data_IF_092880079647
#
_entry.id   IF_092880079647
#
_cell.length_a   1.000
_cell.length_b   1.000
_cell.length_c   1.000
_cell.angle_alpha   90.00
_cell.angle_beta   90.00
_cell.angle_gamma   90.00
#
_symmetry.space_group_name_H-M   'P 1'
#
loop_
_entity.id
_entity.type
_entity.pdbx_description
1 polymer ?
#
# COMPACT_ATOMS: atom_id res chain seq x y z
N UNK A 1 -2.98 -8.64 -22.29
CA UNK A 1 -3.92 -7.54 -22.56
C UNK A 1 -3.84 -6.99 -21.48
N UNK A 2 -4.10 -5.38 -21.83
CA UNK A 2 -4.80 -4.09 -21.45
C UNK A 2 -6.03 -3.85 -20.77
N UNK A 3 -6.25 -2.77 -19.90
CA UNK A 3 -7.49 -2.69 -19.63
C UNK A 3 -8.48 -2.61 -20.68
N UNK A 4 -8.33 -2.46 -21.74
CA UNK A 4 -9.51 -1.92 -22.62
C UNK A 4 -9.95 -3.06 -23.19
N UNK A 5 -8.87 -4.43 -23.12
CA UNK A 5 -9.12 -5.87 -23.00
C UNK A 5 -10.24 -7.06 -22.35
N UNK A 6 -9.34 -6.28 -21.38
CA UNK A 6 -10.00 -6.88 -19.53
C UNK A 6 -11.67 -6.49 -19.45
N UNK A 7 -12.19 -5.11 -20.54
CA UNK A 7 -13.47 -5.01 -20.51
C UNK A 7 -13.52 -3.47 -20.02
N UNK A 8 -12.54 -2.64 -19.58
CA UNK A 8 -12.56 -1.23 -19.70
C UNK A 8 -12.86 -0.32 -20.41
N UNK A 9 -14.26 0.45 -20.76
CA UNK A 9 -14.22 1.09 -22.04
C UNK A 9 -13.35 2.65 -22.17
N UNK A 10 -12.64 2.61 -21.05
CA UNK A 10 -11.66 3.80 -21.09
C UNK A 10 -10.25 3.05 -20.05
N UNK A 11 -9.33 4.32 -20.31
CA UNK A 11 -8.17 3.92 -19.28
C UNK A 11 -7.22 5.11 -20.31
N UNK A 12 -6.63 5.89 -18.81
CA UNK A 12 -5.26 6.40 -18.34
C UNK A 12 -4.26 5.97 -17.77
N UNK A 13 -3.45 5.61 -18.20
CA UNK A 13 -1.90 5.24 -17.20
C UNK A 13 -0.96 5.04 -18.14
N UNK A 14 -0.06 4.19 -17.17
CA UNK A 14 1.31 3.72 -18.24
C UNK A 14 1.09 3.53 -19.61
N UNK A 15 1.94 3.80 -20.51
CA UNK A 15 2.22 3.20 -21.63
C UNK A 15 2.36 1.77 -21.77
N UNK A 16 3.89 1.36 -20.74
CA UNK A 16 4.47 0.70 -20.70
C UNK A 16 4.53 -0.02 -19.30
N UNK A 17 3.53 -1.14 -18.42
CA UNK A 17 4.26 -2.02 -17.36
C UNK A 17 5.70 -1.82 -16.68
N UNK A 18 6.79 -0.50 -16.99
CA UNK A 18 7.80 -0.81 -16.21
C UNK A 18 8.06 -0.52 -15.00
N UNK A 19 8.16 -1.16 -13.92
CA UNK A 19 8.12 -0.32 -12.70
C UNK A 19 9.51 0.53 -12.38
N UNK A 20 10.33 0.91 -12.88
CA UNK A 20 11.80 1.72 -13.28
C UNK A 20 11.03 3.11 -13.89
N UNK A 21 9.84 3.19 -14.44
CA UNK A 21 9.78 4.66 -15.07
C UNK A 21 8.72 5.31 -14.56
N UNK A 22 8.09 5.39 -13.26
CA UNK A 22 7.25 5.92 -12.83
C UNK A 22 7.62 7.38 -12.67
N UNK A 23 8.02 8.52 -13.32
CA UNK A 23 7.77 9.26 -13.42
C UNK A 23 7.15 10.82 -13.21
N UNK A 24 6.63 11.35 -12.01
CA UNK A 24 5.00 11.55 -12.33
C UNK A 24 4.88 13.37 -12.60
N UNK A 25 6.14 13.86 -12.90
CA UNK A 25 6.35 14.74 -14.31
C UNK A 25 6.97 14.77 -15.62
N UNK A 26 6.68 13.72 -16.15
CA UNK A 26 6.88 12.76 -17.57
C UNK A 26 5.55 12.62 -18.34
N UNK A 27 5.01 13.75 -19.12
CA UNK A 27 3.75 13.09 -19.79
C UNK A 27 3.88 11.39 -20.55
N UNK A 28 5.07 11.69 -21.40
CA UNK A 28 5.42 11.00 -22.22
C UNK A 28 5.31 9.58 -21.58
N UNK A 29 4.81 9.28 -20.52
CA UNK A 29 5.44 7.79 -19.47
C UNK A 29 3.59 6.97 -19.86
N UNK A 30 2.83 7.89 -19.96
CA UNK A 30 1.03 7.87 -19.76
C UNK A 30 0.62 7.71 -21.35
N UNK A 31 -0.70 7.01 -21.69
CA UNK A 31 -1.33 7.00 -22.72
C UNK A 31 -2.87 7.22 -22.12
N UNK A 32 -3.38 7.89 -22.82
CA UNK A 32 -5.35 7.33 -22.90
C UNK A 32 -5.49 6.42 -24.16
N UNK A 33 -6.24 5.66 -23.83
CA UNK A 33 -7.27 4.36 -24.58
C UNK A 33 -8.66 4.62 -24.23
N UNK A 34 -9.27 4.14 -25.09
CA UNK A 34 -9.16 4.44 -26.97
C UNK A 34 -8.52 5.59 -27.15
N UNK A 35 -7.54 5.44 -28.08
CA UNK A 35 -7.05 6.96 -28.50
C UNK A 35 -8.03 7.59 -29.40
N UNK A 36 -7.95 8.88 -29.58
CA UNK A 36 -9.42 9.81 -29.88
C UNK A 36 -9.22 11.07 -29.56
N UNK A 37 -10.29 12.22 -29.08
CA UNK A 37 -10.25 13.61 -28.71
C UNK A 37 -9.63 13.22 -26.90
N UNK A 38 -8.70 14.21 -26.86
CA UNK A 38 -8.26 14.52 -26.30
C UNK A 38 -9.37 15.72 -25.13
N UNK A 39 -9.13 15.21 -23.66
CA UNK A 39 -10.18 16.63 -23.17
C UNK A 39 -9.10 17.69 -22.46
N UNK A 40 -9.65 18.77 -22.79
CA UNK A 40 -8.68 19.82 -22.71
C UNK A 40 -8.68 19.57 -20.85
N UNK A 41 -7.54 19.11 -20.22
CA UNK A 41 -7.30 18.88 -18.79
C UNK A 41 -6.17 19.73 -18.04
N UNK A 42 -6.29 20.32 -17.24
CA UNK A 42 -5.41 21.17 -16.94
C UNK A 42 -3.63 20.76 -16.71
N UNK A 43 -3.66 19.83 -17.18
CA UNK A 43 -2.37 18.81 -17.29
C UNK A 43 -1.64 19.40 -18.59
N UNK A 44 -2.45 19.65 -19.44
CA UNK A 44 -2.29 20.14 -21.03
C UNK A 44 -1.72 21.56 -21.17
N UNK A 45 -2.02 22.29 -20.18
CA UNK A 45 -1.81 23.64 -19.91
C UNK A 45 -0.16 24.11 -19.10
N UNK A 46 0.75 22.69 -19.48
CA UNK A 46 1.89 22.68 -18.77
C UNK A 46 1.82 22.51 -17.53
N UNK A 47 1.70 21.83 -16.36
CA UNK A 47 1.15 21.50 -15.03
C UNK A 47 1.21 20.34 -15.13
N UNK A 48 1.74 19.84 -15.57
CA UNK A 48 1.44 17.84 -15.50
C UNK A 48 2.26 17.58 -14.31
N UNK A 49 1.14 16.84 -13.58
CA UNK A 49 1.67 15.76 -12.80
C UNK A 49 0.84 14.45 -12.33
N UNK A 50 1.60 13.30 -12.59
CA UNK A 50 0.56 12.13 -12.90
C UNK A 50 -0.45 11.87 -11.61
N UNK A 51 -0.17 12.41 -10.62
CA UNK A 51 -0.86 11.35 -9.50
C UNK A 51 -2.61 12.85 -9.39
N UNK A 52 -2.75 14.29 -9.66
CA UNK A 52 -3.81 15.03 -10.13
C UNK A 52 -4.22 14.69 -11.37
N UNK A 53 -3.39 14.34 -11.96
CA UNK A 53 -3.93 13.60 -13.55
C UNK A 53 -4.91 12.49 -13.58
N UNK A 54 -4.53 11.39 -12.92
CA UNK A 54 -5.43 10.75 -12.83
C UNK A 54 -6.54 10.93 -12.13
N UNK A 55 -6.45 11.81 -11.33
CA UNK A 55 -7.54 12.04 -10.76
C UNK A 55 -8.59 12.98 -12.11
N UNK A 56 -8.37 14.07 -12.48
CA UNK A 56 -8.71 14.47 -13.32
C UNK A 56 -9.28 13.48 -14.82
N UNK A 57 -8.56 12.39 -14.86
CA UNK A 57 -9.64 11.63 -16.05
C UNK A 57 -10.75 10.76 -14.83
N UNK A 58 -10.20 10.15 -14.23
CA UNK A 58 -11.10 9.21 -13.38
C UNK A 58 -12.63 10.35 -13.29
N UNK A 59 -12.80 11.89 -13.50
CA UNK A 59 -13.70 12.58 -12.64
C UNK A 59 -14.27 12.78 -14.25
N UNK A 60 -13.43 12.82 -15.23
CA UNK A 60 -13.75 13.18 -16.80
C UNK A 60 -14.50 11.33 -17.38
N UNK A 61 -14.14 10.90 -16.92
CA UNK A 61 -14.60 9.21 -17.07
C UNK A 61 -16.32 9.06 -16.37
N UNK A 62 -16.43 9.58 -15.74
CA UNK A 62 -17.15 9.74 -14.74
C UNK A 62 -18.21 10.08 -15.48
N UNK A 63 -17.65 11.76 -15.52
CA UNK A 63 -18.70 12.33 -16.47
C UNK A 63 -19.00 12.13 -18.03
N UNK A 64 -18.40 11.15 -18.54
CA UNK A 64 -18.70 10.96 -20.10
C UNK A 64 -19.81 9.08 -19.42
N UNK A 65 -19.55 8.58 -18.69
CA UNK A 65 -20.83 7.38 -18.26
C UNK A 65 -21.65 8.24 -17.67
N UNK A 66 -22.13 9.23 -17.08
CA UNK A 66 -22.97 9.89 -16.62
C UNK A 66 -24.28 10.16 -17.55
N UNK A 67 -23.49 11.01 -18.74
CA UNK A 67 -24.38 11.81 -20.01
C UNK A 67 -24.74 10.29 -21.21
N UNK A 68 -24.66 8.98 -20.79
CA UNK A 68 -25.06 7.75 -21.33
C UNK A 68 -25.97 7.17 -20.58
N UNK A 69 -26.06 7.87 -18.93
CA UNK A 69 -27.31 7.15 -18.46
C UNK A 69 -27.04 5.69 -17.89
N UNK A 70 -25.53 5.59 -17.44
CA UNK A 70 -25.05 3.97 -17.31
C UNK A 70 -24.78 4.11 -16.17
N UNK A 71 -24.83 2.93 -15.42
CA UNK A 71 -23.74 2.60 -13.77
C UNK A 71 -22.43 2.73 -14.42
N UNK A 72 -21.55 2.99 -13.67
CA UNK A 72 -20.26 3.13 -13.84
C UNK A 72 -19.33 2.35 -12.72
N UNK A 73 -18.51 2.01 -13.29
CA UNK A 73 -17.16 1.58 -12.41
C UNK A 73 -15.64 2.45 -12.83
N UNK A 74 -14.82 2.77 -11.42
CA UNK A 74 -13.84 3.49 -11.75
C UNK A 74 -12.57 3.01 -11.14
N UNK A 75 -12.00 2.18 -11.67
CA UNK A 75 -10.11 1.89 -10.88
C UNK A 75 -9.08 3.27 -10.87
N UNK A 76 -9.37 3.60 -9.93
CA UNK A 76 -8.20 5.11 -9.87
C UNK A 76 -6.90 4.32 -8.97
N UNK A 77 -6.15 3.67 -9.94
CA UNK A 77 -4.75 3.34 -9.23
C UNK A 77 -4.30 4.68 -9.52
N UNK A 78 -3.40 4.43 -8.75
CA UNK A 78 -2.35 5.98 -8.33
C UNK A 78 -0.72 5.20 -8.04
N UNK A 79 -0.11 5.70 -9.06
CA UNK A 79 1.26 5.20 -8.71
C UNK A 79 2.08 5.76 -7.30
N UNK A 80 1.38 7.00 -7.27
CA UNK A 80 1.70 7.55 -5.67
C UNK A 80 1.24 6.67 -4.49
N UNK A 81 1.99 6.90 -3.25
CA UNK A 81 3.09 7.42 -3.27
C UNK A 81 4.69 6.64 -3.07
N UNK A 82 4.81 5.26 -4.49
CA UNK A 82 5.38 5.11 -4.56
C UNK A 82 6.98 5.77 -5.02
N UNK A 83 7.96 5.29 -5.06
CA UNK A 83 9.09 5.51 -5.90
C UNK A 83 9.35 5.78 -7.24
N UNK A 84 9.96 6.62 -7.88
CA UNK A 84 10.54 8.12 -7.32
C UNK A 84 10.04 8.67 -6.55
N UNK A 85 10.08 9.74 -5.37
CA UNK A 85 9.48 10.45 -4.65
C UNK A 85 9.45 11.57 -5.17
N UNK A 86 8.21 12.04 -5.56
CA UNK A 86 8.07 13.34 -6.35
C UNK A 86 6.90 14.00 -5.89
N UNK A 87 7.06 15.53 -5.96
CA UNK A 87 5.70 16.29 -5.44
C UNK A 87 5.66 17.71 -5.61
N UNK A 88 5.00 18.02 -6.04
CA UNK A 88 5.08 19.78 -6.00
C UNK A 88 5.43 20.29 -4.90
N UNK A 89 6.32 21.59 -5.23
CA UNK A 89 7.75 22.28 -4.20
C UNK A 89 6.72 22.88 -2.86
N UNK A 90 5.59 23.33 -3.31
CA UNK A 90 5.03 24.23 -2.13
C UNK A 90 4.58 23.10 -1.44
N UNK A 91 4.02 22.05 -1.61
CA UNK A 91 3.23 20.56 -0.68
C UNK A 91 4.40 19.97 -0.15
N UNK A 92 5.67 20.04 -0.82
CA UNK A 92 6.65 19.31 0.12
C UNK A 92 7.16 20.51 1.34
N UNK A 93 7.16 21.54 1.31
CA UNK A 93 7.80 23.06 2.29
C UNK A 93 6.56 22.85 3.35
N UNK A 94 5.64 22.63 3.65
CA UNK A 94 3.99 22.83 4.19
C UNK A 94 4.26 21.03 5.25
N UNK A 95 5.33 20.16 4.70
CA UNK A 95 5.46 18.86 5.58
C UNK A 95 7.03 19.00 5.89
N UNK A 96 7.43 19.94 5.82
CA UNK A 96 9.10 19.94 5.98
C UNK A 96 9.40 20.07 7.63
N UNK A 97 8.66 20.73 8.53
CA UNK A 97 8.94 21.14 9.58
C UNK A 97 8.03 20.03 10.38
N UNK A 98 7.30 19.13 10.37
CA UNK A 98 6.72 17.85 10.54
C UNK A 98 7.84 17.11 10.77
N UNK A 99 8.62 16.27 9.76
CA UNK A 99 9.47 15.73 9.80
C UNK A 99 10.53 16.09 9.81
N UNK A 100 11.13 16.99 10.51
CA UNK A 100 12.82 17.65 11.15
C UNK A 100 12.56 16.78 12.71
N UNK A 101 11.33 16.35 13.12
CA UNK A 101 11.28 15.87 14.29
C UNK A 101 11.99 14.79 14.88
N UNK A 102 11.94 13.87 13.43
CA UNK A 102 12.33 12.74 13.22
C UNK A 102 11.44 11.37 13.38
N UNK A 103 11.93 10.34 12.94
CA UNK A 103 10.61 9.33 12.84
C UNK A 103 10.99 8.22 14.40
N UNK A 104 11.79 8.79 15.72
CA UNK A 104 11.32 8.20 16.71
C UNK A 104 10.05 9.01 17.53
N UNK A 105 10.26 10.56 17.21
CA UNK A 105 9.41 11.33 18.34
C UNK A 105 8.35 11.17 17.18
N UNK A 106 8.23 11.00 16.21
CA UNK A 106 6.71 11.01 15.23
C UNK A 106 6.12 9.86 15.63
N UNK A 107 6.97 8.12 15.57
CA UNK A 107 6.30 6.81 16.35
C UNK A 107 5.68 7.02 17.01
N UNK A 108 6.32 7.39 18.06
CA UNK A 108 5.55 7.67 19.45
C UNK A 108 4.37 8.39 19.51
N UNK A 109 4.13 9.62 18.74
CA UNK A 109 2.87 9.92 18.67
C UNK A 109 1.98 9.14 17.62
N UNK A 110 1.98 8.89 17.08
CA UNK A 110 1.43 7.77 15.83
C UNK A 110 1.20 6.61 16.71
N UNK A 111 1.69 6.06 17.50
CA UNK A 111 1.45 5.06 18.21
C UNK A 111 0.58 5.35 19.40
N UNK A 112 0.87 6.41 20.28
CA UNK A 112 -0.56 6.83 21.34
C UNK A 112 -1.08 7.01 20.25
N UNK A 113 -1.23 8.02 19.37
CA UNK A 113 -2.30 8.64 18.66
C UNK A 113 -3.66 6.91 18.45
N UNK A 114 -3.04 5.69 17.69
CA UNK A 114 -3.40 4.61 17.57
C UNK A 114 -4.10 4.01 18.62
N UNK A 115 -3.68 4.31 19.51
CA UNK A 115 -4.51 4.18 20.98
C UNK A 115 -5.30 4.38 21.68
N UNK A 116 -5.37 5.87 21.54
CA UNK A 116 -6.52 6.54 21.68
C UNK A 116 -7.78 6.64 20.67
N UNK A 117 -7.62 5.94 19.43
CA UNK A 117 -8.66 5.64 18.48
C UNK A 117 -9.00 4.47 18.36
N UNK A 118 -8.61 3.35 19.54
CA UNK A 118 -8.98 2.05 19.80
C UNK A 118 -8.34 1.12 18.69
N UNK A 119 -7.62 1.61 18.05
CA UNK A 119 -6.81 0.91 16.86
C UNK A 119 -5.84 -0.80 17.29
N UNK A 120 -5.19 0.18 18.68
CA UNK A 120 -4.30 -0.90 19.77
C UNK A 120 -4.88 -1.63 20.54
N UNK A 121 -4.29 -2.74 21.25
CA UNK A 121 -4.71 -2.79 22.46
C UNK A 121 -4.18 -2.04 23.29
N UNK A 122 -5.13 -1.06 24.56
CA UNK A 122 -4.56 -0.13 25.36
C UNK A 122 -3.05 -0.32 25.94
N UNK A 123 -2.76 -1.58 26.81
CA UNK A 123 -2.04 -2.52 27.17
C UNK A 123 -0.36 -2.69 26.38
N UNK A 124 -0.85 -2.58 25.19
CA UNK A 124 0.65 -2.87 24.21
C UNK A 124 1.93 -1.90 24.39
N UNK A 125 2.99 -2.17 24.59
CA UNK A 125 3.68 -1.30 24.28
C UNK A 125 4.68 -1.12 22.77
N UNK A 126 4.84 -0.23 23.01
CA UNK A 126 5.60 0.20 21.46
C UNK A 126 6.82 -0.73 21.26
N UNK A 127 6.60 -1.84 19.81
CA UNK A 127 7.75 -1.84 19.35
C UNK A 127 9.47 -1.72 19.65
N UNK A 128 10.59 -2.17 19.55
CA UNK A 128 11.59 -1.69 19.35
C UNK A 128 11.87 -1.43 17.62
N UNK A 129 13.04 -0.38 17.79
CA UNK A 129 12.88 -0.06 15.88
C UNK A 129 13.35 -1.29 15.55
N UNK A 130 12.10 -1.50 13.99
CA UNK A 130 12.40 -1.90 13.35
C UNK A 130 13.40 -2.44 12.30
N UNK A 131 14.50 -3.63 12.31
CA UNK A 131 15.49 -3.50 11.82
C UNK A 131 15.53 -3.44 9.89
N UNK A 132 16.60 -3.25 9.78
CA UNK A 132 16.92 -3.41 7.90
C UNK A 132 17.03 -4.72 7.56
N UNK A 133 16.32 -4.82 6.72
CA UNK A 133 16.57 -6.03 5.88
C UNK A 133 17.56 -6.63 5.03
N UNK A 134 18.26 -7.69 5.43
CA UNK A 134 19.40 -8.21 4.98
C UNK A 134 18.73 -9.23 3.62
N UNK A 135 18.19 -8.52 2.54
CA UNK A 135 18.04 -9.01 1.29
C UNK A 135 18.72 -9.12 0.02
N UNK A 136 19.72 -8.20 -0.34
CA UNK A 136 20.80 -8.06 -1.30
C UNK A 136 22.37 -7.68 -0.13
N UNK A 137 22.90 -8.23 -0.57
CA UNK A 137 24.68 -8.02 -0.26
C UNK A 137 25.52 -7.26 -1.12
N UNK A 138 24.75 -6.83 -2.16
CA UNK A 138 25.29 -5.98 -2.91
C UNK A 138 25.19 -4.12 -2.56
N UNK A 139 23.84 -4.41 -1.40
CA UNK A 139 23.59 -2.73 -0.73
C UNK A 139 24.45 -2.96 0.20
N UNK A 140 25.34 -1.97 0.26
CA UNK A 140 26.45 -1.59 1.75
C UNK A 140 25.48 -0.29 2.07
N UNK A 141 24.67 -0.31 2.89
CA UNK A 141 24.74 0.30 3.90
C UNK A 141 24.66 0.79 4.81
N UNK A 142 25.83 -0.31 6.03
CA UNK A 142 25.64 -0.67 7.10
C UNK A 142 25.01 -1.07 7.84
N UNK A 143 23.74 -0.95 8.35
CA UNK A 143 22.72 -1.34 9.09
C UNK A 143 21.90 -2.75 8.82
N UNK A 144 22.00 -3.34 7.61
CA UNK A 144 21.68 -4.47 7.13
C UNK A 144 21.78 -5.53 8.09
N UNK A 145 20.51 -6.29 8.79
CA UNK A 145 20.07 -6.99 10.05
C UNK A 145 20.31 -5.81 11.39
N UNK A 146 20.22 -5.06 11.61
CA UNK A 146 20.32 -4.29 12.66
C UNK A 146 19.01 -3.06 12.58
N UNK A 147 18.79 -2.93 13.95
CA UNK A 147 17.87 -1.47 13.92
C UNK A 147 17.76 -0.55 13.39
N UNK A 148 16.93 0.03 12.81
CA UNK A 148 16.98 1.51 12.52
C UNK A 148 17.95 2.10 13.21
N UNK A 149 18.67 2.78 12.90
CA UNK A 149 19.43 4.03 13.50
C UNK A 149 18.71 5.16 14.34
N UNK A 150 18.94 5.62 15.53
CA UNK A 150 18.06 6.67 16.45
C UNK A 150 18.10 7.53 15.66
N UNK A 151 17.16 8.43 15.47
CA UNK A 151 17.12 9.67 14.35
C UNK A 151 18.31 10.83 15.07
N UNK A 152 18.43 11.04 16.83
CA UNK A 152 19.66 11.98 16.78
C UNK A 152 20.95 11.40 16.56
N UNK A 153 21.28 10.16 16.40
CA UNK A 153 22.60 9.48 16.52
C UNK A 153 23.02 9.77 15.30
N UNK A 154 22.17 10.57 13.94
CA UNK A 154 22.56 11.39 12.64
C UNK A 154 23.19 12.33 12.69
N UNK A 155 24.22 12.78 12.12
CA UNK A 155 24.68 14.05 11.56
C UNK A 155 24.05 14.81 10.78
N UNK A 156 23.72 16.13 11.48
CA UNK A 156 22.32 17.25 11.27
C UNK A 156 22.38 17.07 9.87
N UNK A 157 23.09 17.34 8.71
CA UNK A 157 23.18 16.74 7.11
C UNK A 157 21.69 16.25 6.90
N UNK A 158 22.38 14.45 7.28
CA UNK A 158 22.02 13.60 7.11
C UNK A 158 19.97 13.69 7.58
N UNK A 159 19.94 14.26 8.64
CA UNK A 159 18.57 14.57 9.48
C UNK A 159 17.96 15.37 8.20
N UNK A 160 18.45 16.30 7.92
CA UNK A 160 17.88 17.63 6.85
C UNK A 160 17.60 16.75 5.43
N UNK A 161 18.23 15.93 5.47
CA UNK A 161 18.20 15.48 3.97
C UNK A 161 16.84 14.22 4.22
N UNK A 162 16.77 13.38 4.95
CA UNK A 162 15.81 12.38 5.45
C UNK A 162 14.41 12.72 5.37
N UNK A 163 14.59 14.41 6.22
CA UNK A 163 12.98 15.29 6.59
C UNK A 163 12.82 15.60 5.48
N UNK A 164 13.64 15.82 4.41
CA UNK A 164 13.30 16.41 3.33
C UNK A 164 12.45 15.04 2.05
N UNK A 165 13.20 14.18 2.70
CA UNK A 165 12.67 12.63 1.69
C UNK A 165 11.26 12.50 2.08
N UNK A 166 10.89 12.37 3.20
CA UNK A 166 9.67 12.28 4.20
C UNK A 166 8.76 13.07 3.53
N UNK A 167 9.25 14.14 3.50
CA UNK A 167 8.29 15.83 3.19
C UNK A 167 7.71 15.08 2.14
N UNK A 168 8.25 15.28 0.96
CA UNK A 168 8.23 14.64 -0.63
C UNK A 168 7.54 13.31 -0.53
N UNK A 169 7.34 12.32 -0.01
CA UNK A 169 6.57 11.19 0.21
C UNK A 169 4.86 11.65 0.90
N UNK A 170 5.41 12.45 2.27
CA UNK A 170 3.65 13.14 2.58
C UNK A 170 3.44 14.15 2.18
N UNK A 171 3.72 15.10 0.54
CA UNK A 171 3.33 15.84 -0.20
C UNK A 171 2.55 14.70 -1.21
N UNK A 172 3.23 13.65 -1.78
CA UNK A 172 2.72 12.80 -2.69
C UNK A 172 0.96 12.25 -2.06
N UNK A 173 1.00 11.90 -0.77
CA UNK A 173 0.12 11.45 -0.09
C UNK A 173 -1.11 12.21 -0.21
N UNK A 174 -0.50 13.67 0.15
CA UNK A 174 -1.83 14.91 0.42
C UNK A 174 -2.15 15.12 -1.14
N UNK A 175 -1.73 15.18 -2.25
CA UNK A 175 -2.42 14.79 -3.56
C UNK A 175 -2.98 13.43 -3.88
N UNK A 176 -2.76 12.32 -3.23
CA UNK A 176 -3.56 11.52 -3.63
C UNK A 176 -5.19 11.87 -2.67
N UNK A 177 -5.01 12.38 -1.42
CA UNK A 177 -6.11 12.89 -0.59
C UNK A 177 -6.77 14.14 -0.66
N UNK A 178 -6.35 14.86 -1.75
CA UNK A 178 -6.86 15.81 -2.40
C UNK A 178 -7.75 15.08 -3.19
N UNK A 179 -6.90 14.67 -4.57
CA UNK A 179 -8.06 13.66 -5.55
C UNK A 179 -9.33 12.72 -5.08
N UNK A 180 -8.94 12.62 -3.91
CA UNK A 180 -10.38 11.69 -3.05
C UNK A 180 -11.36 12.65 -2.91
N UNK A 181 -10.79 13.74 -2.46
CA UNK A 181 -11.99 15.02 -2.25
C UNK A 181 -12.66 15.19 -3.20
N UNK A 182 -11.60 15.61 -3.99
CA UNK A 182 -12.05 16.19 -5.46
C UNK A 182 -13.05 15.48 -6.12
N UNK A 183 -12.89 13.70 -6.21
CA UNK A 183 -14.05 13.17 -6.49
C UNK A 183 -15.55 12.82 -5.54
N UNK A 184 -15.35 12.97 -4.45
CA UNK A 184 -16.52 13.03 -3.08
C UNK A 184 -16.69 14.17 -3.60
N UNK A 185 -16.39 15.35 -3.80
CA UNK A 185 -17.43 16.53 -4.13
C UNK A 185 -18.06 17.01 -5.77
N UNK A 186 -17.79 16.17 -6.13
CA UNK A 186 -18.29 15.90 -7.78
C UNK A 186 -19.23 15.10 -7.40
N UNK A 187 -19.06 13.65 -6.61
CA UNK A 187 -20.16 12.69 -6.61
C UNK A 187 -20.81 13.51 -5.72
N UNK A 188 -21.02 14.33 -4.91
CA UNK A 188 -22.22 15.06 -3.96
C UNK A 188 -22.89 15.93 -4.79
N UNK A 189 -22.39 16.98 -5.14
CA UNK A 189 -22.79 17.60 -6.58
C UNK A 189 -23.82 16.98 -7.81
N UNK A 190 -23.50 16.08 -8.23
CA UNK A 190 -24.19 14.88 -9.20
C UNK A 190 -25.27 14.49 -8.16
N UNK A 191 -25.30 14.39 -6.92
CA UNK A 191 -26.55 13.76 -6.14
C UNK A 191 -26.17 12.08 -5.98
N UNK A 192 -24.91 11.69 -6.71
CA UNK A 192 -24.34 10.03 -6.64
C UNK A 192 -23.81 9.58 -5.48
N UNK A 193 -23.25 10.36 -4.52
CA UNK A 193 -22.82 9.97 -3.40
C UNK A 193 -23.44 9.06 -2.16
N UNK A 194 -24.57 8.86 -2.11
CA UNK A 194 -25.26 7.68 -1.20
C UNK A 194 -25.64 6.48 -2.03
N UNK A 195 -25.83 6.68 -3.64
CA UNK A 195 -25.49 5.34 -4.03
C UNK A 195 -24.19 4.78 -4.74
N UNK A 196 -23.23 5.36 -4.00
CA UNK A 196 -21.85 4.89 -4.47
C UNK A 196 -20.70 4.64 -3.49
N UNK A 197 -20.57 2.81 -3.92
CA UNK A 197 -19.61 2.36 -3.67
C UNK A 197 -18.48 2.92 -3.60
N UNK A 198 -17.25 3.15 -2.36
CA UNK A 198 -16.58 3.72 -2.31
C UNK A 198 -15.38 2.99 -1.53
N UNK A 199 -14.25 1.96 -2.36
CA UNK A 199 -13.05 1.38 -1.73
C UNK A 199 -12.02 2.29 -2.21
N UNK A 200 -11.14 2.49 -0.58
CA UNK A 200 -9.85 2.93 -0.14
C UNK A 200 -9.29 1.96 0.45
N UNK A 201 -7.95 1.64 -0.53
CA UNK A 201 -7.16 0.68 -0.08
C UNK A 201 -5.55 0.64 -0.21
N UNK A 202 -4.64 0.98 0.28
CA UNK A 202 -2.91 0.53 -0.45
C UNK A 202 -3.14 -1.23 -0.78
N UNK A 203 -2.09 -1.45 -1.63
CA UNK A 203 -1.47 -2.31 -1.79
C UNK A 203 -0.74 -3.54 -1.25
N UNK A 204 0.10 -2.99 -0.35
CA UNK A 204 1.15 -3.32 0.32
C UNK A 204 1.44 -1.87 1.27
N UNK A 205 2.35 -2.89 2.89
CA UNK A 205 3.02 -1.85 3.39
C UNK A 205 4.17 -1.07 3.09
N UNK A 206 4.54 -0.30 3.82
CA UNK A 206 5.91 0.71 3.34
C UNK A 206 7.21 -0.02 2.72
N UNK A 207 7.57 0.70 2.03
CA UNK A 207 8.64 0.52 1.25
C UNK A 207 9.96 0.75 1.56
N UNK A 208 10.42 -0.48 1.85
CA UNK A 208 12.06 0.52 2.74
C UNK A 208 13.11 0.19 2.10
N UNK A 209 13.18 0.16 0.71
CA UNK A 209 14.32 0.11 -0.26
C UNK A 209 14.98 1.72 -0.38
N UNK A 210 16.10 1.58 0.06
CA UNK A 210 17.44 0.60 0.64
C UNK A 210 17.83 0.86 1.70
N UNK A 211 17.91 0.41 3.02
CA UNK A 211 18.16 0.76 4.13
C UNK A 211 17.93 1.70 4.65
N UNK A 212 18.61 2.81 5.58
CA UNK A 212 17.40 3.70 6.60
C UNK A 212 17.59 4.88 5.93
N UNK A 213 18.52 5.03 4.84
CA UNK A 213 18.32 6.58 3.97
C UNK A 213 17.78 6.32 2.64
N UNK A 214 17.27 4.98 2.08
CA UNK A 214 16.91 4.91 1.06
C UNK A 214 17.64 5.05 -0.13
N UNK A 215 17.52 5.25 -1.35
CA UNK A 215 18.36 5.23 -2.18
C UNK A 215 18.06 6.18 -3.57
N UNK A 216 18.89 6.86 -4.25
CA UNK A 216 18.90 7.76 -5.34
C UNK A 216 19.45 7.13 -6.69
N UNK A 217 18.59 7.38 -7.84
CA UNK A 217 18.68 7.40 -8.86
C UNK A 217 18.02 5.80 -9.06
N UNK A 218 19.00 4.49 -9.70
CA UNK A 218 17.95 3.46 -9.57
C UNK A 218 17.99 2.55 -9.00
N UNK A 219 17.09 1.84 -8.50
CA UNK A 219 16.71 1.31 -7.22
C UNK A 219 17.55 -0.05 -6.80
N UNK A 220 17.85 -0.60 -8.16
CA UNK A 220 19.15 -2.18 -7.91
C UNK A 220 20.53 -2.18 -8.04
N UNK A 221 21.05 0.08 -8.00
CA UNK A 221 22.16 -0.30 -7.43
C UNK A 221 22.32 0.58 -6.25
N UNK A 222 21.25 0.80 -5.65
CA UNK A 222 21.50 1.11 -3.77
C UNK A 222 22.07 2.32 -3.57
N UNK A 223 22.79 3.63 -4.80
CA UNK A 223 23.55 4.07 -4.27
C UNK A 223 22.31 5.12 -2.92
N UNK A 224 23.14 5.78 -2.51
CA UNK A 224 22.36 7.08 -1.41
C UNK A 224 23.83 8.19 -1.36
N UNK A 225 22.84 9.36 -1.80
CA UNK A 225 23.64 10.51 -1.59
C UNK A 225 22.85 11.18 -0.36
N UNK A 226 24.30 12.13 0.18
CA UNK A 226 23.83 12.88 0.99
C UNK A 226 23.43 14.28 -0.07
N UNK A 227 22.23 15.01 -0.19
CA UNK A 227 21.85 15.95 -0.84
C UNK A 227 21.99 16.97 0.52
N UNK A 228 22.58 18.36 -0.36
CA UNK A 228 22.88 19.80 0.81
C UNK A 228 22.19 20.85 -0.66
N UNK A 229 22.00 21.80 0.11
CA UNK A 229 22.25 22.71 -0.81
C UNK A 229 20.63 23.16 -1.63
N UNK A 230 21.18 23.55 -3.01
CA UNK A 230 20.52 23.37 -4.30
C UNK A 230 19.87 22.08 -4.60
N UNK A 231 20.95 20.69 -4.65
CA UNK A 231 20.56 19.78 -4.72
C UNK A 231 19.45 19.24 -3.72
N UNK A 232 19.42 19.24 -2.36
CA UNK A 232 18.36 19.33 -1.71
C UNK A 232 17.24 20.00 -1.65
N UNK A 233 17.43 21.29 -2.21
CA UNK A 233 15.86 21.95 -2.31
C UNK A 233 15.05 21.57 -3.73
N UNK A 234 15.78 20.85 -4.47
CA UNK A 234 15.32 20.46 -5.68
C UNK A 234 14.74 18.81 -5.38
N UNK A 235 14.64 18.39 -4.63
CA UNK A 235 14.54 16.66 -4.08
C UNK A 235 13.09 16.76 -4.20
N UNK A 236 12.32 15.98 -4.84
CA UNK A 236 11.45 15.66 -5.50
C UNK A 236 10.53 16.40 -6.68
N UNK A 237 11.46 16.82 -7.30
CA UNK A 237 11.15 18.03 -8.80
C UNK A 237 11.11 16.57 -9.64
N UNK A 238 11.34 17.48 -11.22
CA UNK A 238 11.35 16.82 -12.50
C UNK A 238 12.73 16.31 -12.73
N UNK A 239 12.96 15.38 -12.96
CA UNK A 239 14.51 14.59 -12.84
C UNK A 239 15.53 14.39 -11.73
N UNK A 240 14.10 14.17 -10.76
CA UNK A 240 15.21 13.58 -9.22
C UNK A 240 14.46 12.15 -8.79
N UNK A 241 15.54 11.07 -8.66
CA UNK A 241 14.87 9.75 -8.29
C UNK A 241 15.41 9.93 -7.29
N UNK A 242 14.78 9.32 -6.23
CA UNK A 242 14.85 8.96 -4.36
C UNK A 242 14.01 8.28 -3.87
N UNK A 243 14.26 7.54 -3.34
CA UNK A 243 13.67 6.82 -1.87
C UNK A 243 13.51 7.44 -0.23
N UNK A 244 12.55 7.04 0.44
CA UNK A 244 12.64 7.18 1.34
C UNK A 244 13.43 6.62 3.07
N UNK A 245 13.29 5.13 2.46
CA UNK A 245 14.41 4.51 3.02
C UNK A 245 13.33 3.84 4.18
N UNK A 246 13.77 3.19 5.03
CA UNK A 246 13.58 2.16 6.38
C UNK A 246 13.37 3.17 7.41
N UNK A 247 13.89 3.66 7.86
CA UNK A 247 13.92 4.48 9.15
C UNK A 247 12.53 5.25 9.22
N UNK A 248 11.75 6.15 7.42
CA UNK A 248 10.87 6.09 7.71
C UNK A 248 9.41 5.42 7.33
N UNK A 249 10.24 4.09 6.50
CA UNK A 249 9.03 3.08 6.39
C UNK A 249 8.69 2.47 7.73
N UNK A 250 9.47 2.70 8.34
CA UNK A 250 9.05 1.91 10.02
C UNK A 250 8.33 3.14 10.63
N UNK A 251 8.51 3.87 10.61
CA UNK A 251 7.46 5.07 11.06
C UNK A 251 5.66 4.61 10.61
N UNK A 252 5.95 4.32 9.10
CA UNK A 252 4.70 4.52 8.13
C UNK A 252 4.41 3.15 8.76
N UNK A 253 4.60 2.37 8.94
CA UNK A 253 4.16 0.33 9.49
C UNK A 253 3.67 0.56 11.05
N UNK A 254 4.60 1.33 11.79
CA UNK A 254 4.18 1.32 13.17
C UNK A 254 2.66 1.09 13.54
N UNK A 255 2.65 -0.06 14.68
CA UNK A 255 3.54 -0.46 15.46
C UNK A 255 4.16 -2.44 14.78
N UNK A 256 3.85 -2.35 13.38
CA UNK A 256 4.11 -3.46 12.78
C UNK A 256 5.19 -3.85 12.02
N UNK A 257 5.61 -4.86 12.29
CA UNK A 257 6.67 -5.75 12.21
C UNK A 257 6.94 -5.71 10.61
N UNK A 258 8.19 -5.37 9.87
CA UNK A 258 8.49 -5.44 8.25
C UNK A 258 8.51 -4.70 7.30
N UNK A 259 7.80 -4.94 6.33
CA UNK A 259 7.26 -3.73 5.51
C UNK A 259 7.25 -4.70 4.00
N UNK A 260 7.07 -3.87 3.11
CA UNK A 260 6.92 -4.72 1.91
C UNK A 260 7.61 -5.08 1.21
N UNK A 261 7.54 -6.29 1.03
CA UNK A 261 8.29 -8.07 0.33
C UNK A 261 8.21 -8.92 1.27
N UNK A 262 7.61 -8.53 2.54
CA UNK A 262 8.09 -9.45 3.68
C UNK A 262 6.15 -9.98 3.65
N UNK A 263 6.26 -11.37 4.25
CA UNK A 263 4.45 -11.65 4.63
C UNK A 263 4.13 -11.32 6.34
N UNK A 264 5.14 -10.38 6.60
CA UNK A 264 4.80 -10.10 8.58
C UNK A 264 3.48 -8.58 8.15
N UNK A 265 2.66 -8.32 9.30
CA UNK A 265 1.76 -7.31 9.09
C UNK A 265 2.37 -6.04 8.33
N UNK A 266 3.61 -5.76 8.46
CA UNK A 266 4.17 -4.61 7.72
C UNK A 266 4.51 -4.51 6.31
N UNK A 267 4.30 -6.26 5.75
CA UNK A 267 4.42 -5.61 4.55
C UNK A 267 2.96 -5.63 3.59
N UNK A 268 1.67 -6.41 4.60
CA UNK A 268 0.66 -7.00 4.26
C UNK A 268 -0.47 -6.70 4.66
N UNK A 269 -0.63 -5.82 5.91
CA UNK A 269 -1.40 -5.62 6.81
C UNK A 269 -1.12 -3.91 6.59
N UNK A 270 -2.60 -3.46 5.60
CA UNK A 270 -3.05 -2.25 5.17
C UNK A 270 -4.72 -1.86 5.62
N UNK A 271 -4.58 -0.18 5.39
CA UNK A 271 -5.74 0.08 5.75
C UNK A 271 -6.74 -0.05 4.62
N UNK A 272 -8.04 -0.49 4.95
CA UNK A 272 -9.24 -0.56 3.90
C UNK A 272 -10.69 0.05 4.37
N UNK A 273 -10.39 1.28 3.63
CA UNK A 273 -11.91 2.02 4.39
C UNK A 273 -13.29 2.07 2.95
N UNK A 274 -14.20 1.68 3.30
CA UNK A 274 -15.24 1.87 2.51
C UNK A 274 -16.37 2.24 3.14
N UNK A 275 -17.16 3.35 2.47
CA UNK A 275 -18.08 4.21 1.97
C UNK A 275 -19.17 3.82 1.61
N UNK A 276 -20.70 3.33 1.35
CA UNK A 276 -21.64 3.60 0.81
C UNK A 276 -22.84 3.88 1.78
N UNK A 277 -23.21 4.92 1.73
CA UNK A 277 -24.28 5.56 2.81
C UNK A 277 -25.84 5.03 2.44
N UNK A 278 -26.18 4.79 1.34
CA UNK A 278 -27.37 3.26 1.00
C UNK A 278 -27.37 2.22 1.22
N UNK A 279 -25.81 1.81 1.25
CA UNK A 279 -25.43 0.15 1.43
C UNK A 279 -25.92 -0.18 3.38
N UNK A 280 -25.19 0.41 3.71
CA UNK A 280 -25.22 0.62 5.13
C UNK A 280 -24.93 1.87 6.11
N UNK A 281 -25.58 1.50 7.45
CA UNK A 281 -25.43 3.01 8.23
C UNK A 281 -23.63 3.35 8.62
N UNK A 282 -23.36 4.17 8.58
CA UNK A 282 -22.14 4.83 9.00
C UNK A 282 -22.02 4.37 10.85
N UNK A 283 -21.00 3.58 10.99
CA UNK A 283 -20.57 3.00 12.43
C UNK A 283 -19.31 3.44 12.94
N UNK A 284 -19.45 3.08 14.47
CA UNK A 284 -18.77 4.10 15.22
C UNK A 284 -17.68 2.93 15.37
N UNK A 285 -16.05 3.03 15.08
CA UNK A 285 -14.94 1.98 15.35
C UNK A 285 -14.44 1.07 14.70
N UNK A 286 -13.68 0.00 14.81
CA UNK A 286 -13.49 -0.60 13.79
C UNK A 286 -14.11 -2.05 13.27
N UNK A 287 -13.63 -2.49 12.15
CA UNK A 287 -14.37 -3.46 11.53
C UNK A 287 -13.13 -4.65 11.91
N UNK A 288 -13.23 -5.52 12.93
CA UNK A 288 -12.01 -6.34 13.45
C UNK A 288 -11.54 -7.84 12.13
N UNK A 289 -12.81 -8.14 11.18
CA UNK A 289 -13.05 -9.12 10.51
C UNK A 289 -11.49 -8.96 9.73
N UNK A 290 -10.88 -9.84 9.41
CA UNK A 290 -9.65 -9.99 8.59
C UNK A 290 -10.36 -9.77 7.03
N UNK A 291 -10.11 -9.14 6.04
CA UNK A 291 -10.09 -8.81 4.65
C UNK A 291 -9.16 -9.15 3.79
N UNK A 292 -9.44 -9.17 2.43
CA UNK A 292 -7.88 -9.26 1.57
C UNK A 292 -8.57 -8.50 0.39
N UNK A 293 -7.73 -8.43 -0.55
CA UNK A 293 -8.09 -8.26 -2.13
C UNK A 293 -9.10 -8.95 -2.72
N UNK A 294 -9.20 -10.01 -2.97
CA UNK A 294 -9.77 -10.92 -3.58
C UNK A 294 -10.66 -10.75 -2.68
N UNK A 295 -11.07 -10.23 -1.54
CA UNK A 295 -12.75 -10.26 -1.34
C UNK A 295 -13.70 -8.84 -2.05
N UNK A 296 -13.00 -8.05 -2.77
CA UNK A 296 -13.19 -7.05 -3.25
C UNK A 296 -14.46 -7.58 -4.46
N UNK A 297 -14.02 -8.27 -5.47
CA UNK A 297 -14.91 -8.68 -6.79
C UNK A 297 -15.69 -9.15 -6.30
N UNK A 298 -16.16 -10.35 -5.42
CA UNK A 298 -17.49 -11.36 -4.45
C UNK A 298 -18.14 -10.26 -4.02
N UNK A 299 -17.82 -9.19 -3.30
CA UNK A 299 -18.07 -8.16 -2.27
C UNK A 299 -18.96 -7.19 -3.37
N UNK A 300 -18.50 -6.74 -4.25
CA UNK A 300 -18.63 -5.84 -5.05
C UNK A 300 -19.67 -6.22 -6.65
N UNK A 301 -19.51 -7.57 -6.94
CA UNK A 301 -20.79 -8.21 -7.49
C UNK A 301 -21.76 -8.77 -6.76
N UNK A 302 -21.87 -9.05 -5.41
CA UNK A 302 -22.92 -9.32 -4.53
C UNK A 302 -23.54 -7.58 -4.38
N UNK A 303 -23.44 -6.92 -3.82
CA UNK A 303 -23.45 -4.99 -3.84
C UNK A 303 -24.19 -4.66 -5.04
N UNK A 304 -23.91 -5.03 -6.19
CA UNK A 304 -24.52 -4.49 -7.57
C UNK A 304 -25.33 -5.47 -7.90
N UNK A 305 -25.22 -6.20 -7.18
CA UNK A 305 -26.60 -7.28 -7.83
C UNK A 305 -25.99 -8.29 -9.48
N UNK A 306 -24.74 -7.98 -9.80
CA UNK A 306 -23.97 -8.34 -10.77
C UNK A 306 -23.79 -10.00 -10.78
N UNK A 307 -23.87 -11.15 -11.34
CA UNK A 307 -23.64 -12.19 -11.79
C UNK A 307 -21.95 -12.51 -11.71
N UNK A 308 -21.78 -13.68 -11.11
CA UNK A 308 -19.83 -13.65 -11.56
C UNK A 308 -20.34 -14.99 -12.42
N UNK A 309 -19.29 -14.25 -13.57
CA UNK A 309 -19.23 -15.12 -14.97
C UNK A 309 -18.39 -16.68 -14.29
N UNK A 310 -18.96 -17.61 -15.04
CA UNK A 310 -18.78 -18.90 -14.72
C UNK A 310 -18.41 -19.34 -16.24
N UNK A 311 -18.30 -18.81 -17.40
CA UNK A 311 -17.60 -19.34 -18.76
C UNK A 311 -17.58 -17.39 -19.33
N UNK A 312 -16.31 -17.72 -20.28
CA UNK A 312 -15.91 -16.60 -21.05
C UNK A 312 -15.30 -17.33 -22.02
N UNK A 313 -16.05 -16.91 -23.46
CA UNK A 313 -15.71 -17.13 -24.52
C UNK A 313 -15.56 -18.99 -24.60
N UNK A 314 -16.33 -19.99 -24.29
CA UNK A 314 -15.96 -21.24 -24.20
C UNK A 314 -15.07 -21.72 -22.89
N UNK A 315 -14.48 -21.06 -22.70
CA UNK A 315 -13.78 -21.25 -21.47
C UNK A 315 -14.43 -20.92 -19.45
N UNK A 316 -14.31 -22.18 -19.10
CA UNK A 316 -14.64 -21.77 -17.79
C UNK A 316 -13.70 -20.82 -17.06
N UNK A 317 -14.53 -19.99 -16.33
CA UNK A 317 -13.68 -19.10 -15.12
C UNK A 317 -13.68 -19.90 -13.53
N UNK A 318 -12.66 -19.76 -13.08
CA UNK A 318 -12.39 -20.40 -11.74
C UNK A 318 -13.50 -19.47 -11.01
N UNK A 319 -14.26 -19.69 -9.83
CA UNK A 319 -15.00 -18.94 -8.66
C UNK A 319 -13.75 -18.14 -7.91
N UNK A 320 -14.05 -16.83 -7.60
CA UNK A 320 -13.59 -16.22 -6.59
C UNK A 320 -13.24 -16.80 -5.52
N UNK A 321 -11.50 -16.19 -5.11
CA UNK A 321 -11.41 -17.49 -4.02
C UNK A 321 -11.51 -16.65 -2.87
N UNK A 322 -11.53 -15.34 -2.90
CA UNK A 322 -12.38 -14.24 -1.94
C UNK A 322 -13.93 -14.60 -1.42
N UNK A 323 -14.12 -13.91 -0.30
CA UNK A 323 -15.91 -14.04 0.09
C UNK A 323 -16.34 -12.41 0.17
N UNK A 324 -18.02 -12.26 -0.08
CA UNK A 324 -18.03 -11.12 0.10
C UNK A 324 -17.80 -10.49 1.74
N UNK A 325 -17.79 -8.99 1.74
CA UNK A 325 -17.47 -8.55 2.95
C UNK A 325 -18.53 -7.69 3.47
N UNK A 326 -19.76 -7.56 2.82
CA UNK A 326 -20.97 -7.11 3.01
C UNK A 326 -21.42 -7.60 4.61
N UNK A 327 -21.53 -9.04 5.07
CA UNK A 327 -21.85 -8.97 6.28
C UNK A 327 -20.88 -8.22 7.42
N UNK A 328 -19.63 -8.01 7.06
CA UNK A 328 -18.69 -7.06 7.90
C UNK A 328 -18.95 -5.36 8.17
N UNK A 329 -19.46 -5.49 6.64
CA UNK A 329 -19.71 -3.94 6.24
C UNK A 329 -21.14 -3.80 7.20
N UNK A 330 -22.04 -4.51 7.43
CA UNK A 330 -23.52 -4.62 8.03
C UNK A 330 -22.86 -4.98 9.96
N UNK A 331 -21.85 -5.25 10.13
CA UNK A 331 -21.79 -5.54 11.52
C UNK A 331 -21.37 -6.54 12.25
N UNK A 332 -21.61 -7.36 10.97
CA UNK A 332 -21.72 -8.79 11.19
C UNK A 332 -20.06 -9.66 11.03
N UNK A 333 -19.63 -10.34 12.32
CA UNK A 333 -18.25 -11.03 12.07
C UNK A 333 -18.13 -11.92 10.54
N UNK A 334 -16.89 -11.97 10.04
CA UNK A 334 -16.83 -13.21 8.96
C UNK A 334 -16.61 -14.59 10.13
N UNK A 335 -16.81 -15.26 9.59
CA UNK A 335 -15.98 -16.57 9.99
C UNK A 335 -14.33 -16.71 10.05
N UNK A 336 -13.50 -17.53 10.65
CA UNK A 336 -12.12 -17.51 10.48
C UNK A 336 -12.02 -18.57 9.02
N UNK A 337 -11.25 -17.73 8.18
CA UNK A 337 -10.95 -18.28 7.04
C UNK A 337 -8.91 -18.76 7.04
N UNK A 338 -8.20 -19.32 6.36
CA UNK A 338 -7.25 -18.99 5.78
C UNK A 338 -7.00 -17.90 4.05
N UNK A 339 -6.17 -17.01 4.80
CA UNK A 339 -5.87 -16.02 3.96
C UNK A 339 -4.18 -16.41 3.88
N UNK A 340 -3.69 -17.10 2.59
CA UNK A 340 -2.20 -17.62 2.34
C UNK A 340 -1.89 -15.87 1.71
N UNK A 341 -0.45 -15.73 1.89
CA UNK A 341 0.62 -14.60 1.33
C UNK A 341 1.57 -15.60 0.75
N UNK A 342 1.84 -15.13 -0.37
CA UNK A 342 3.32 -15.50 -0.69
C UNK A 342 3.85 -14.03 -2.09
N UNK A 343 5.12 -14.14 -1.62
CA UNK A 343 5.80 -13.49 -2.51
C UNK A 343 7.54 -13.27 -2.17
N UNK A 344 8.02 -13.48 -3.78
CA UNK A 344 9.57 -13.23 -3.67
C UNK A 344 9.91 -14.36 -2.76
N UNK A 345 9.46 -15.53 -2.18
CA UNK A 345 10.20 -16.26 -1.30
C UNK A 345 9.29 -16.39 0.02
N UNK A 346 9.22 -15.07 0.26
CA UNK A 346 8.38 -14.83 1.93
C UNK A 346 6.71 -15.74 1.35
N UNK A 347 6.42 -16.12 2.44
CA UNK A 347 5.16 -16.78 2.56
C UNK A 347 4.35 -16.71 4.22
N UNK A 348 3.27 -16.63 3.73
CA UNK A 348 2.49 -16.61 5.21
C UNK A 348 1.30 -16.55 4.91
N UNK A 349 0.51 -17.44 6.28
CA UNK A 349 -0.90 -18.14 6.66
C UNK A 349 -1.27 -17.15 7.84
N UNK A 350 -2.53 -16.82 7.25
CA UNK A 350 -3.16 -16.17 8.74
C UNK A 350 -4.86 -16.93 8.41
N UNK A 351 -4.59 -17.57 9.87
CA UNK A 351 -6.28 -18.32 10.28
C UNK A 351 -6.79 -17.65 11.76
N UNK A 352 -7.41 -16.07 11.31
CA UNK A 352 -7.99 -15.94 12.80
C UNK A 352 -6.84 -15.28 13.11
N UNK A 353 -7.06 -15.32 14.97
CA UNK A 353 -5.70 -14.63 15.43
C UNK A 353 -4.35 -15.13 15.11
N UNK A 354 -4.07 -16.30 14.78
CA UNK A 354 -2.80 -16.86 14.62
C UNK A 354 -2.09 -16.74 12.86
N UNK A 355 -1.43 -16.24 12.73
CA UNK A 355 -0.43 -16.29 11.62
C UNK A 355 0.69 -16.90 11.74
N UNK A 356 1.28 -18.03 10.98
CA UNK A 356 2.41 -18.17 10.33
C UNK A 356 2.93 -17.48 9.42
N UNK A 357 4.75 -17.12 9.38
CA UNK A 357 5.21 -16.31 8.69
C UNK A 357 6.33 -17.19 8.81
N UNK A 358 6.80 -16.98 7.07
CA UNK A 358 7.91 -18.00 6.78
C UNK A 358 8.75 -17.07 6.30
N UNK A 359 10.14 -16.06 6.62
CA UNK A 359 10.79 -15.29 6.27
C UNK A 359 12.10 -14.76 6.92
N UNK A 360 13.05 -13.96 6.20
CA UNK A 360 14.50 -13.87 7.11
C UNK A 360 14.16 -12.81 7.68
N UNK A 361 14.29 -12.69 9.54
CA UNK A 361 14.58 -11.96 10.01
C UNK A 361 16.29 -11.79 10.23
N UNK A 362 16.89 -10.73 10.59
CA UNK A 362 18.09 -10.70 10.93
C UNK A 362 18.82 -11.65 9.88
N UNK A 363 20.17 -11.74 10.69
CA UNK A 363 20.70 -13.46 9.99
C UNK A 363 20.58 -14.58 10.87
N UNK A 364 18.85 -14.89 10.89
CA UNK A 364 18.79 -15.96 11.18
C UNK A 364 18.67 -16.70 10.51
N UNK A 365 19.00 -18.15 10.45
CA UNK A 365 18.64 -19.50 9.54
C UNK A 365 16.93 -19.04 8.99
N UNK A 366 16.33 -18.85 7.52
CA UNK A 366 15.07 -19.12 7.15
C UNK A 366 14.28 -19.71 7.99
N UNK A 367 13.21 -19.85 8.82
CA UNK A 367 12.35 -20.53 9.47
C UNK A 367 10.96 -20.51 9.27
N UNK A 368 9.50 -21.24 9.84
CA UNK A 368 8.33 -20.25 10.15
C UNK A 368 8.42 -19.91 11.38
N UNK A 369 7.95 -18.48 11.58
CA UNK A 369 7.09 -18.17 12.49
C UNK A 369 5.74 -18.15 13.21
N UNK A 370 5.57 -18.35 14.34
CA UNK A 370 4.12 -18.16 14.77
C UNK A 370 3.83 -16.99 15.57
N UNK A 371 2.64 -16.23 15.43
CA UNK A 371 1.97 -15.08 16.10
C UNK A 371 0.70 -15.04 16.09
N UNK A 372 0.70 -15.03 17.56
CA UNK A 372 -1.07 -14.91 18.10
C UNK A 372 -1.45 -12.87 18.12
N UNK A 373 -1.65 -12.65 16.90
CA UNK A 373 -2.06 -11.28 16.43
C UNK A 373 -2.97 -10.62 17.24
N UNK A 374 -4.22 -11.19 18.01
CA UNK A 374 -5.05 -10.36 19.23
C UNK A 374 -3.95 -9.65 20.16
N UNK A 375 -2.48 -10.50 20.17
CA UNK A 375 -2.22 -9.96 21.93
C UNK A 375 -0.90 -9.41 21.07
N UNK A 376 0.02 -9.92 20.19
CA UNK A 376 0.81 -9.12 19.68
C UNK A 376 0.79 -9.21 17.76
N UNK A 377 0.23 -7.73 17.78
CA UNK A 377 -0.08 -7.38 16.70
C UNK A 377 1.18 -6.65 15.96
N UNK A 378 2.25 -6.27 16.53
CA UNK A 378 3.39 -5.92 16.02
C UNK A 378 4.01 -7.37 15.37
N UNK A 379 3.76 -9.02 15.81
CA UNK A 379 5.10 -9.64 15.86
C UNK A 379 6.18 -9.79 16.46
N UNK A 380 6.31 -9.49 17.71
CA UNK A 380 7.38 -9.23 18.63
C UNK A 380 7.95 -10.66 19.20
N UNK A 381 7.05 -11.73 19.29
CA UNK A 381 7.40 -12.57 19.79
C UNK A 381 7.16 -13.57 19.12
N UNK A 382 7.78 -14.76 18.91
CA UNK A 382 7.55 -16.03 18.09
C UNK A 382 7.17 -17.08 18.88
N UNK A 383 6.40 -17.83 18.88
CA UNK A 383 5.71 -18.36 19.77
C UNK A 383 5.96 -19.90 19.09
N UNK A 384 6.63 -20.30 17.74
CA UNK A 384 6.39 -21.48 17.32
C UNK A 384 6.60 -22.75 17.82
N UNK A 385 8.10 -22.49 18.85
CA UNK A 385 8.24 -23.63 19.70
C UNK A 385 7.33 -23.85 21.19
N UNK A 386 6.54 -22.52 21.17
CA UNK A 386 5.58 -22.89 22.32
C UNK A 386 4.02 -23.58 21.71
N UNK A 387 4.05 -23.40 20.46
CA UNK A 387 2.38 -23.92 19.85
C UNK A 387 2.83 -24.79 18.40
N UNK A 388 3.63 -25.95 18.95
CA UNK A 388 4.28 -26.63 17.23
C UNK A 388 2.73 -27.14 16.83
N UNK A 389 2.06 -27.24 17.14
CA UNK A 389 0.66 -27.88 17.25
C UNK A 389 0.32 -26.66 15.79
N UNK A 390 -0.22 -25.81 16.45
CA UNK A 390 -0.58 -24.68 15.65
C UNK A 390 0.21 -24.12 14.55
N UNK A 391 1.29 -24.43 14.56
CA UNK A 391 2.38 -23.80 13.36
C UNK A 391 2.35 -24.97 12.30
N UNK A 392 2.07 -26.26 12.52
CA UNK A 392 1.97 -26.86 11.90
C UNK A 392 0.44 -27.10 11.00
N UNK A 393 -0.73 -27.45 11.70
CA UNK A 393 -1.84 -26.73 11.11
C UNK A 393 -1.87 -25.40 10.17
N UNK A 394 -1.10 -24.40 10.44
CA UNK A 394 -1.15 -23.49 9.50
C UNK A 394 -0.19 -23.73 8.25
N UNK A 395 1.09 -24.16 8.53
CA UNK A 395 1.87 -24.31 7.22
C UNK A 395 1.51 -25.23 6.48
N UNK A 396 0.55 -26.45 7.36
CA UNK A 396 -0.13 -27.52 6.02
C UNK A 396 -1.41 -26.32 5.30
N UNK A 397 -1.70 -25.72 5.65
CA UNK A 397 -3.11 -25.09 5.38
C UNK A 397 -2.46 -24.27 3.53
N UNK A 398 -1.10 -23.61 4.20
CA UNK A 398 -0.43 -23.11 3.79
C UNK A 398 0.08 -23.82 2.26
N UNK A 399 0.64 -24.74 2.54
CA UNK A 399 1.23 -25.94 1.30
C UNK A 399 0.07 -26.36 0.58
N UNK A 400 -0.97 -27.16 1.40
CA UNK A 400 -2.07 -27.08 0.30
C UNK A 400 -2.59 -26.24 -0.39
N UNK A 401 -2.88 -25.09 -0.38
CA UNK A 401 -2.96 -23.78 -0.76
C UNK A 401 -1.89 -23.84 -2.04
N UNK A 402 -0.82 -23.47 -1.62
CA UNK A 402 0.59 -23.36 -2.82
C UNK A 402 0.03 -24.23 -3.72
N UNK A 403 -0.28 -25.73 -3.54
CA UNK A 403 -0.23 -26.63 -4.62
C UNK A 403 -1.44 -26.45 -5.14
N UNK A 404 -2.43 -25.83 -4.77
CA UNK A 404 -3.64 -25.82 -5.55
C UNK A 404 -3.53 -24.35 -6.66
N UNK A 405 -2.72 -23.59 -6.54
CA UNK A 405 -2.46 -22.56 -6.89
C UNK A 405 -1.43 -22.38 -8.37
N UNK A 406 -0.42 -23.34 -7.76
CA UNK A 406 0.81 -24.01 -8.60
C UNK A 406 2.15 -22.76 -8.03
N UNK A 407 1.53 -22.38 -6.63
CA UNK A 407 3.45 -21.74 -6.27
C UNK A 407 4.17 -22.34 -5.67
N UNK A 408 5.71 -21.83 -7.02
CA UNK A 408 6.96 -22.70 -6.30
C UNK A 408 7.49 -22.18 -5.02
N UNK A 409 7.07 -23.20 -4.43
CA UNK A 409 7.90 -23.68 -2.98
C UNK A 409 9.33 -23.95 -2.91
N UNK A 410 9.85 -24.77 -4.48
CA UNK A 410 11.71 -24.53 -4.17
C UNK A 410 12.01 -22.98 -4.47
N UNK A 411 11.08 -22.34 -4.87
CA UNK A 411 11.98 -20.67 -5.41
C UNK A 411 12.84 -19.62 -4.42
N UNK A 412 13.71 -20.17 -3.71
CA UNK A 412 14.94 -20.02 -2.88
C UNK A 412 14.78 -19.56 -1.47
#
# INVERSE_FOLDING_TARGET
>A
PGPIERGFAHYFGFRKMDSHSEDQWDPSLYARLPEGVKPELPAEAGRFYATDVFTDYALEFMRQARTKGAPWFVYLAHSSPHFPIQAPKESVERHLATYRRGWDVLREERFARMKRLGLLPPDMALPPRSEVPVDRDDIANGFSGRANPAWESLPAERREDLARRMAVFAAMVEHVDRGVGRILSDLERAGELERTIIVFTSDNGACYEWGPFGFDGVSRRGRNDLHRGEELARMGQAGTHSSYGSGWAMLGNTPLAMYKHFCHEGGVSVPLVVSWPAGFAAREGWVRSPAHVMDLLPTLAEACGAPLLRERAGVKVPPPSGVSLLPAMKGRELPPRPIPTAHQGARGLRLGDWKAVWGKRQNDPVRWELYDLSKDPGETVDLADRHPAKLRELTDAWDDWAGRVGVDVKAR
#
